data_IF_776965857474
#
_entry.id   IF_776965857474
#
_cell.length_a   1.000
_cell.length_b   1.000
_cell.length_c   1.000
_cell.angle_alpha   90.00
_cell.angle_beta   90.00
_cell.angle_gamma   90.00
#
_symmetry.space_group_name_H-M   'P 1'
#
loop_
_entity.id
_entity.type
_entity.pdbx_description
1 polymer ?
#
# COMPACT_ATOMS: atom_id res chain seq x y z
N UNK A 1 19.82 -26.88 -11.96
CA UNK A 1 18.55 -26.41 -11.27
C UNK A 1 18.39 -24.75 -10.97
N UNK A 2 18.96 -23.76 -11.07
CA UNK A 2 18.73 -22.62 -10.81
C UNK A 2 18.50 -21.56 -12.22
N UNK A 3 18.38 -22.14 -13.29
CA UNK A 3 17.51 -21.46 -14.57
C UNK A 3 16.27 -21.72 -14.82
N UNK A 4 15.82 -22.76 -13.89
CA UNK A 4 14.46 -23.16 -13.84
C UNK A 4 13.61 -22.09 -13.01
N UNK A 5 13.99 -21.82 -12.16
CA UNK A 5 13.54 -20.90 -11.19
C UNK A 5 13.40 -19.58 -11.87
N UNK A 6 14.10 -19.19 -12.75
CA UNK A 6 13.77 -18.01 -13.54
C UNK A 6 12.53 -17.95 -14.36
N UNK A 7 12.39 -18.92 -15.12
CA UNK A 7 11.23 -19.34 -15.62
C UNK A 7 9.76 -18.84 -14.97
N UNK A 8 9.73 -18.38 -13.03
CA UNK A 8 8.62 -18.09 -12.70
C UNK A 8 8.64 -17.32 -12.17
N UNK A 9 9.78 -17.07 -11.72
CA UNK A 9 10.19 -15.37 -10.66
C UNK A 9 9.69 -14.07 -12.02
N UNK A 10 10.29 -14.09 -13.25
CA UNK A 10 10.32 -12.93 -13.65
C UNK A 10 9.21 -13.01 -14.69
N UNK A 11 8.20 -14.05 -15.28
CA UNK A 11 6.92 -13.96 -15.73
C UNK A 11 5.79 -13.82 -14.69
N UNK A 12 5.99 -13.76 -13.09
CA UNK A 12 5.17 -13.15 -12.00
C UNK A 12 5.72 -11.81 -12.00
N UNK A 13 6.68 -11.39 -12.01
CA UNK A 13 6.55 -10.19 -11.89
C UNK A 13 6.36 -9.04 -13.36
N UNK A 14 6.55 -9.55 -14.19
CA UNK A 14 6.34 -9.32 -15.30
C UNK A 14 4.53 -9.23 -15.58
N UNK A 15 4.10 -10.30 -14.80
CA UNK A 15 2.36 -10.07 -14.35
C UNK A 15 2.18 -9.00 -13.92
N UNK A 16 2.77 -9.00 -12.62
CA UNK A 16 2.21 -7.89 -11.74
C UNK A 16 2.48 -6.19 -12.23
N UNK A 17 3.36 -6.04 -13.04
CA UNK A 17 3.87 -4.95 -13.85
C UNK A 17 2.99 -4.81 -15.07
N UNK A 18 2.69 -5.34 -15.54
CA UNK A 18 1.37 -5.41 -16.39
C UNK A 18 0.36 -4.89 -16.22
N UNK A 19 -0.44 -5.82 -15.20
CA UNK A 19 -1.27 -5.35 -14.60
C UNK A 19 -1.17 -3.84 -13.62
N UNK A 20 -0.36 -3.54 -13.36
CA UNK A 20 -0.13 -2.04 -12.84
C UNK A 20 -0.37 -0.83 -13.65
N UNK A 21 0.00 -0.93 -15.34
CA UNK A 21 -0.62 0.05 -16.24
C UNK A 21 -1.26 0.13 -16.64
N UNK A 22 -2.40 -1.39 -16.94
CA UNK A 22 -3.20 -1.68 -17.55
C UNK A 22 -4.44 -1.26 -16.14
N UNK A 23 -5.39 -0.68 -17.05
CA UNK A 23 -6.63 0.03 -16.12
C UNK A 23 -7.96 -1.09 -16.50
N UNK A 24 -8.81 -1.04 -15.23
CA UNK A 24 -9.87 -2.43 -15.47
C UNK A 24 -10.51 -2.78 -17.06
N UNK A 25 -10.76 -1.53 -17.55
CA UNK A 25 -11.01 -1.88 -19.00
C UNK A 25 -10.66 -2.37 -19.99
N UNK A 26 -9.33 -2.02 -19.97
CA UNK A 26 -8.05 -3.02 -21.13
C UNK A 26 -7.90 -4.06 -20.61
N UNK A 27 -8.15 -4.76 -19.80
CA UNK A 27 -7.78 -6.33 -19.59
C UNK A 27 -8.33 -6.72 -20.38
N UNK A 28 -9.54 -6.88 -20.93
CA UNK A 28 -10.06 -7.94 -21.74
C UNK A 28 -9.08 -7.93 -22.92
N UNK A 29 -8.62 -6.50 -23.58
CA UNK A 29 -7.73 -6.99 -24.70
C UNK A 29 -6.25 -6.95 -24.33
N UNK A 30 -5.61 -7.10 -23.26
CA UNK A 30 -4.33 -6.64 -23.06
C UNK A 30 -3.71 -8.46 -22.63
N UNK A 31 -4.77 -8.77 -22.34
CA UNK A 31 -4.19 -10.56 -21.56
C UNK A 31 -4.27 -11.20 -22.50
N UNK A 32 -5.19 -11.51 -23.69
CA UNK A 32 -4.62 -12.33 -25.20
C UNK A 32 -3.83 -11.68 -25.63
N UNK A 33 -3.69 -10.54 -26.24
CA UNK A 33 -2.82 -10.25 -26.69
C UNK A 33 -1.30 -10.64 -25.70
N UNK A 34 -0.56 -10.41 -24.65
CA UNK A 34 0.59 -10.99 -23.88
C UNK A 34 0.22 -12.25 -23.85
N UNK A 35 -1.04 -13.20 -24.16
CA UNK A 35 -0.80 -14.65 -24.53
C UNK A 35 0.00 -14.63 -25.91
N UNK A 36 -0.87 -14.31 -26.93
CA UNK A 36 0.17 -14.24 -28.14
C UNK A 36 1.59 -13.90 -28.58
N UNK A 37 2.09 -12.87 -27.77
CA UNK A 37 3.63 -12.45 -27.83
C UNK A 37 4.16 -13.28 -27.28
N UNK A 38 3.76 -14.40 -25.74
CA UNK A 38 4.41 -15.34 -25.30
C UNK A 38 4.67 -16.41 -25.93
N UNK A 39 3.72 -16.49 -26.89
CA UNK A 39 3.66 -18.04 -28.24
C UNK A 39 4.30 -17.57 -28.99
N UNK A 40 4.64 -15.88 -29.44
CA UNK A 40 5.24 -15.99 -30.30
C UNK A 40 6.75 -15.20 -30.32
N UNK A 41 7.43 -15.25 -29.11
CA UNK A 41 8.18 -15.19 -28.37
C UNK A 41 9.06 -16.65 -28.18
N UNK A 42 8.12 -17.87 -28.30
CA UNK A 42 8.58 -19.10 -28.75
C UNK A 42 9.91 -19.58 -29.46
N UNK A 43 9.82 -18.46 -30.21
CA UNK A 43 10.72 -18.63 -32.38
C UNK A 43 11.68 -17.63 -32.11
N UNK A 44 12.29 -16.54 -31.44
CA UNK A 44 13.47 -16.20 -31.01
C UNK A 44 13.96 -17.14 -29.69
N UNK A 45 13.66 -17.55 -28.98
CA UNK A 45 14.16 -17.78 -27.25
C UNK A 45 14.29 -19.46 -27.44
N UNK A 46 13.78 -20.07 -28.73
CA UNK A 46 14.03 -21.79 -28.89
C UNK A 46 13.69 -22.53 -27.34
N UNK A 47 12.66 -22.30 -26.87
CA UNK A 47 11.90 -23.00 -25.62
C UNK A 47 11.01 -23.76 -25.78
N UNK A 48 11.28 -24.90 -25.01
CA UNK A 48 10.62 -25.69 -25.36
C UNK A 48 9.20 -25.72 -24.49
N UNK A 49 7.85 -25.83 -25.56
CA UNK A 49 6.70 -26.05 -25.02
C UNK A 49 6.30 -26.45 -23.82
N UNK A 50 6.93 -26.77 -22.84
CA UNK A 50 6.49 -26.59 -21.68
C UNK A 50 6.81 -26.06 -20.81
N UNK A 51 7.70 -25.02 -21.12
CA UNK A 51 8.56 -24.21 -20.50
C UNK A 51 7.87 -22.52 -20.61
N UNK A 52 7.02 -22.46 -22.18
CA UNK A 52 6.28 -21.96 -22.51
C UNK A 52 4.96 -21.59 -21.96
N UNK A 53 4.61 -23.20 -21.76
CA UNK A 53 3.20 -23.04 -20.22
C UNK A 53 3.40 -22.63 -18.95
N UNK A 54 4.60 -22.97 -19.07
CA UNK A 54 4.52 -22.70 -17.34
C UNK A 54 4.99 -21.06 -17.02
N UNK A 55 5.78 -20.49 -18.28
CA UNK A 55 5.40 -18.64 -18.35
C UNK A 55 4.58 -18.13 -18.12
N UNK A 56 3.17 -18.79 -19.27
CA UNK A 56 2.05 -18.47 -19.31
C UNK A 56 1.30 -18.42 -18.16
N UNK A 57 1.36 -19.10 -17.44
CA UNK A 57 0.52 -19.87 -16.36
C UNK A 57 0.80 -18.90 -14.82
N UNK A 58 2.72 -19.10 -14.98
CA UNK A 58 3.29 -17.73 -13.96
C UNK A 58 2.81 -16.31 -14.59
N UNK A 59 2.82 -16.16 -15.39
CA UNK A 59 2.34 -15.00 -15.86
C UNK A 59 0.53 -14.14 -15.56
N UNK A 60 -0.07 -15.26 -15.95
CA UNK A 60 -1.42 -15.03 -15.37
C UNK A 60 -2.02 -15.58 -13.68
N UNK A 61 -0.91 -16.19 -12.93
CA UNK A 61 -0.98 -16.21 -11.47
C UNK A 61 -0.62 -14.82 -10.99
N UNK A 62 0.27 -14.35 -11.50
CA UNK A 62 0.53 -12.76 -10.85
C UNK A 62 -0.19 -11.63 -11.24
N UNK A 63 -0.94 -11.42 -12.51
CA UNK A 63 -2.16 -11.02 -12.91
C UNK A 63 -3.38 -11.26 -11.82
N UNK A 64 -3.56 -11.98 -11.80
CA UNK A 64 -4.50 -12.40 -11.11
C UNK A 64 -4.74 -12.44 -9.97
N UNK A 65 -3.60 -12.31 -9.02
CA UNK A 65 -3.52 -11.95 -7.83
C UNK A 65 -3.32 -10.50 -7.43
N UNK A 66 -2.75 -9.87 -8.61
CA UNK A 66 -2.45 -8.46 -8.68
C UNK A 66 -3.63 -7.60 -8.75
N UNK A 67 -5.22 -8.06 -9.40
CA UNK A 67 -6.00 -7.45 -9.74
C UNK A 67 -7.38 -8.10 -8.11
N UNK A 68 -6.77 -9.04 -7.58
CA UNK A 68 -7.38 -9.37 -6.73
C UNK A 68 -7.12 -8.27 -5.26
N UNK A 69 -6.50 -7.99 -4.95
CA UNK A 69 -6.38 -6.89 -4.16
C UNK A 69 -6.26 -5.92 -4.54
N UNK A 70 -6.76 -5.29 -5.97
CA UNK A 70 -7.40 -3.85 -6.08
C UNK A 70 -8.66 -4.16 -5.91
N UNK A 71 -9.47 -5.57 -6.39
CA UNK A 71 -10.54 -5.46 -6.56
C UNK A 71 -11.21 -5.77 -4.74
N UNK A 72 -10.95 -6.81 -4.07
CA UNK A 72 -11.02 -7.08 -2.63
C UNK A 72 -10.79 -5.87 -1.68
N UNK A 73 -9.62 -5.25 -1.67
CA UNK A 73 -8.81 -4.50 -0.58
C UNK A 73 -9.05 -3.44 -1.18
N UNK A 74 -8.46 -2.85 -2.56
CA UNK A 74 -8.41 -1.14 -2.63
C UNK A 74 -9.79 -0.71 -3.08
N UNK A 75 -10.36 -1.10 -4.00
CA UNK A 75 -11.72 -0.56 -4.20
C UNK A 75 -12.71 -0.39 -3.15
N UNK A 76 -12.49 -1.31 -2.20
CA UNK A 76 -13.51 -1.21 -1.04
C UNK A 76 -13.02 -0.44 0.02
N UNK A 77 -12.37 0.01 0.16
CA UNK A 77 -11.07 0.86 1.09
C UNK A 77 -11.69 2.43 0.52
N UNK A 78 -11.29 2.68 -0.73
CA UNK A 78 -11.77 3.76 -2.04
C UNK A 78 -13.15 4.13 -1.57
N UNK A 79 -14.14 3.26 -1.36
CA UNK A 79 -15.53 3.45 -1.79
C UNK A 79 -15.87 3.86 -0.07
N UNK A 80 -15.08 4.28 0.73
CA UNK A 80 -15.28 4.93 2.14
C UNK A 80 -14.67 6.40 1.64
N UNK A 81 -13.89 6.89 0.52
CA UNK A 81 -13.88 8.32 0.69
C UNK A 81 -15.09 8.93 -0.06
N UNK A 82 -15.30 10.24 1.30
CA UNK A 82 -16.37 11.32 1.09
C UNK A 82 -17.35 10.72 1.88
N UNK A 83 -17.42 9.34 2.37
CA UNK A 83 -18.45 9.14 3.74
C UNK A 83 -18.10 9.47 4.87
N UNK A 84 -18.62 9.66 5.69
CA UNK A 84 -18.47 9.85 7.49
C UNK A 84 -17.97 8.45 7.51
N UNK A 85 -17.18 8.35 8.21
CA UNK A 85 -16.51 7.06 8.85
C UNK A 85 -16.11 6.77 10.19
N UNK A 86 -15.89 5.58 11.02
CA UNK A 86 -15.49 5.81 12.23
C UNK A 86 -13.98 5.00 12.11
N UNK A 87 -12.97 5.63 12.19
CA UNK A 87 -11.71 4.94 11.71
C UNK A 87 -11.33 5.03 13.15
N UNK A 88 -10.75 3.44 13.57
CA UNK A 88 -9.79 3.23 14.83
C UNK A 88 -8.63 2.27 14.46
N UNK A 89 -7.54 3.30 14.44
CA UNK A 89 -6.12 2.59 14.46
C UNK A 89 -4.89 2.94 15.13
N UNK A 90 -4.14 1.72 15.09
CA UNK A 90 -2.81 2.14 16.00
C UNK A 90 -1.89 3.30 15.12
N UNK A 91 -1.07 3.67 15.58
CA UNK A 91 0.12 4.49 15.11
C UNK A 91 1.39 3.97 15.10
N UNK A 92 1.50 3.40 14.14
CA UNK A 92 2.85 2.68 13.46
C UNK A 92 3.91 3.51 12.62
N UNK A 93 3.60 5.05 12.56
CA UNK A 93 4.25 6.43 12.09
C UNK A 93 4.00 7.42 12.58
N UNK A 94 5.05 8.07 13.05
CA UNK A 94 5.10 9.48 13.24
C UNK A 94 5.97 10.27 12.59
N UNK A 95 5.77 11.25 12.31
CA UNK A 95 6.40 12.65 11.28
C UNK A 95 6.14 14.12 11.31
N UNK A 96 6.96 14.00 12.32
CA UNK A 96 6.54 15.93 13.40
C UNK A 96 7.21 16.70 12.06
N UNK A 97 6.70 17.76 11.75
CA UNK A 97 7.18 18.70 10.96
C UNK A 97 7.04 20.27 12.28
N UNK A 98 7.87 21.07 11.38
CA UNK A 98 7.44 22.80 11.86
C UNK A 98 6.66 23.21 11.74
N UNK A 99 6.55 23.96 13.15
CA UNK A 99 5.44 24.54 13.65
C UNK A 99 4.14 23.75 14.28
N UNK A 100 4.66 22.60 14.90
CA UNK A 100 3.54 21.76 16.01
C UNK A 100 2.43 21.01 15.49
N UNK A 101 3.11 20.75 14.36
CA UNK A 101 1.96 19.54 13.44
C UNK A 101 2.71 18.41 13.60
N UNK A 102 2.27 17.00 13.11
CA UNK A 102 2.66 16.22 12.99
C UNK A 102 1.62 15.08 12.19
N UNK A 103 2.52 14.50 11.27
CA UNK A 103 1.79 13.45 10.53
C UNK A 103 1.52 12.00 11.30
N UNK A 104 0.68 11.34 11.24
CA UNK A 104 0.48 10.02 11.95
C UNK A 104 0.19 9.11 10.93
N UNK A 105 0.56 8.05 11.16
CA UNK A 105 0.37 6.81 9.65
C UNK A 105 -0.38 5.83 10.69
N UNK A 106 -1.66 5.47 10.89
CA UNK A 106 -2.32 4.49 11.62
C UNK A 106 -2.95 3.56 10.87
N UNK A 107 -2.49 2.03 11.30
CA UNK A 107 -3.20 0.88 10.97
C UNK A 107 -4.31 0.35 11.67
N UNK A 108 -5.44 0.50 11.16
CA UNK A 108 -6.92 -0.04 11.75
C UNK A 108 -7.52 -0.62 11.07
N UNK A 109 -9.17 -0.41 11.39
CA UNK A 109 -10.04 -0.73 10.73
C UNK A 109 -11.05 0.84 10.42
N UNK A 110 -11.92 1.00 9.54
CA UNK A 110 -12.63 1.69 9.16
C UNK A 110 -14.07 0.89 9.40
N UNK A 111 -14.84 1.63 10.49
CA UNK A 111 -16.04 1.53 10.59
C UNK A 111 -16.14 -0.22 11.56
N UNK A 112 -15.04 -0.82 12.06
CA UNK A 112 -14.93 -1.58 12.65
C UNK A 112 -14.71 -3.02 12.01
N UNK A 113 -15.04 -2.84 10.99
CA UNK A 113 -15.21 -4.15 9.66
C UNK A 113 -14.26 -4.38 8.78
N UNK A 114 -13.70 -3.34 7.94
CA UNK A 114 -12.54 -3.13 6.80
C UNK A 114 -11.34 -2.22 7.45
N UNK A 115 -10.03 -3.21 7.57
CA UNK A 115 -9.00 -3.24 7.06
C UNK A 115 -8.45 -2.15 6.62
N UNK A 116 -7.60 -1.44 6.96
CA UNK A 116 -7.42 -0.20 6.27
C UNK A 116 -5.63 0.53 6.91
N UNK A 117 -5.14 1.15 6.35
CA UNK A 117 -4.34 2.07 6.43
C UNK A 117 -4.24 3.50 6.42
N UNK A 118 -4.41 4.79 7.40
CA UNK A 118 -4.93 6.25 6.89
C UNK A 118 -3.92 6.94 7.29
N UNK A 119 -3.53 8.12 6.59
CA UNK A 119 -2.53 9.16 7.21
C UNK A 119 -3.37 10.21 8.06
N UNK A 120 -3.46 10.43 9.20
CA UNK A 120 -3.49 12.00 10.07
C UNK A 120 -2.92 12.91 9.98
N UNK A 121 -3.07 13.76 9.40
CA UNK A 121 -2.23 15.47 9.65
C UNK A 121 -3.21 16.14 10.93
N UNK A 122 -2.62 16.06 11.90
CA UNK A 122 -3.26 17.40 13.01
C UNK A 122 -1.98 17.81 13.95
N UNK A 123 -2.19 18.34 15.16
CA UNK A 123 -1.67 19.15 16.22
C UNK A 123 -0.49 17.81 16.65
N UNK A 124 0.75 18.43 16.62
CA UNK A 124 1.27 17.06 17.55
C UNK A 124 1.51 17.29 19.05
N UNK A 125 0.78 16.25 19.09
CA UNK A 125 0.15 15.75 20.30
C UNK A 125 1.13 14.54 21.34
N UNK A 126 1.14 14.69 22.30
CA UNK A 126 2.12 13.49 23.31
C UNK A 126 1.59 12.00 22.86
N UNK A 127 1.74 11.78 21.79
CA UNK A 127 0.66 10.30 21.62
C UNK A 127 2.30 9.06 20.91
N UNK A 128 2.23 8.30 20.94
CA UNK A 128 3.74 7.68 20.80
C UNK A 128 2.90 6.33 20.25
N UNK A 129 4.41 5.43 19.43
CA UNK A 129 4.23 4.83 19.14
C UNK A 129 3.53 3.15 19.86
N UNK A 130 2.25 2.85 18.84
CA UNK A 130 1.53 1.49 19.68
C UNK A 130 0.00 1.99 20.25
N UNK A 131 0.17 3.62 20.71
CA UNK A 131 -1.36 4.10 20.83
C UNK A 131 -2.34 4.32 19.96
N UNK A 132 -3.72 4.15 20.54
CA UNK A 132 -4.66 3.83 19.28
C UNK A 132 -5.38 5.72 19.66
N UNK A 133 -5.82 5.57 17.92
CA UNK A 133 -6.54 6.93 17.80
C UNK A 133 -8.03 6.34 17.34
N UNK A 134 -9.02 7.18 17.76
CA UNK A 134 -10.18 7.11 17.19
C UNK A 134 -10.46 8.09 16.31
N UNK A 135 -10.61 8.19 14.84
CA UNK A 135 -11.14 9.59 14.33
C UNK A 135 -12.60 9.27 13.96
N UNK A 136 -13.55 10.29 13.90
CA UNK A 136 -14.64 10.55 13.29
C UNK A 136 -13.88 11.57 12.38
N UNK A 137 -14.22 11.11 11.10
CA UNK A 137 -13.91 11.82 9.79
C UNK A 137 -13.99 11.54 8.20
N UNK A 138 -13.96 12.23 7.37
CA UNK A 138 -14.81 12.33 5.92
C UNK A 138 -13.00 11.99 4.99
N UNK A 139 -12.85 10.99 4.73
CA UNK A 139 -11.45 10.23 4.40
C UNK A 139 -11.54 10.63 2.76
N UNK A 140 -10.38 11.38 2.26
CA UNK A 140 -9.90 11.51 0.99
C UNK A 140 -9.50 10.72 0.57
N UNK A 141 -9.16 10.71 -0.88
CA UNK A 141 -8.00 9.74 -1.74
C UNK A 141 -6.96 10.49 -2.08
N UNK A 142 -5.83 9.84 -1.63
CA UNK A 142 -4.88 10.57 -1.94
C UNK A 142 -4.61 11.35 -3.66
N UNK A 143 -4.21 12.57 -3.97
CA UNK A 143 -4.64 13.01 -5.21
C UNK A 143 -2.66 13.16 -5.72
N UNK A 144 -2.54 12.84 -6.70
CA UNK A 144 -1.36 12.88 -7.32
C UNK A 144 -1.13 14.41 -8.09
N UNK A 145 -0.80 15.32 -7.33
CA UNK A 145 0.29 16.76 -7.34
C UNK A 145 1.65 16.87 -8.77
N UNK A 146 1.45 18.37 -8.96
CA UNK A 146 2.88 18.40 -9.93
C UNK A 146 4.01 18.15 -9.22
N UNK A 147 4.24 18.60 -7.95
CA UNK A 147 5.36 18.35 -6.73
C UNK A 147 5.99 17.14 -5.89
N UNK A 148 4.29 16.43 -6.21
CA UNK A 148 4.91 15.14 -5.23
C UNK A 148 3.64 14.23 -5.65
N UNK A 149 4.14 13.00 -6.19
CA UNK A 149 3.15 11.59 -6.70
C UNK A 149 2.82 11.19 -5.42
N UNK A 150 1.92 11.75 -4.96
CA UNK A 150 1.19 11.51 -3.08
C UNK A 150 0.46 10.00 -3.03
N UNK A 151 -0.27 10.00 -4.38
CA UNK A 151 -1.13 8.83 -4.29
C UNK A 151 -0.21 7.29 -4.89
N UNK A 152 0.66 7.55 -5.34
CA UNK A 152 1.96 6.27 -6.19
C UNK A 152 2.20 5.96 -4.79
N UNK A 153 2.86 6.94 -4.28
CA UNK A 153 3.81 6.80 -3.39
C UNK A 153 2.91 5.97 -2.21
N UNK A 154 2.20 6.62 -1.54
CA UNK A 154 1.28 6.03 -0.19
C UNK A 154 0.43 4.58 -0.47
N UNK A 155 0.11 4.30 -2.16
CA UNK A 155 -0.08 2.89 -2.53
C UNK A 155 0.74 2.44 -2.37
N UNK A 156 2.26 2.22 -2.65
CA UNK A 156 3.12 1.65 -2.80
C UNK A 156 3.48 1.37 -1.17
N UNK A 157 3.15 2.03 -0.17
CA UNK A 157 3.32 2.13 1.62
C UNK A 157 2.22 1.16 2.11
N UNK A 158 1.19 0.94 1.15
CA UNK A 158 -0.17 0.15 1.62
C UNK A 158 -1.15 1.04 2.39
N UNK A 159 -0.73 2.87 2.50
CA UNK A 159 -1.61 3.74 2.72
C UNK A 159 -2.36 4.45 1.80
N UNK A 160 -3.68 4.25 1.81
CA UNK A 160 -4.69 4.62 0.81
C UNK A 160 -5.77 5.95 0.95
N UNK A 161 -5.54 6.36 2.08
CA UNK A 161 -7.02 7.29 2.38
C UNK A 161 -5.90 8.07 3.19
N UNK A 162 -6.51 9.37 3.23
CA UNK A 162 -5.85 10.61 4.25
C UNK A 162 -7.14 10.82 5.14
N UNK A 163 -7.23 11.25 6.35
CA UNK A 163 -8.21 11.76 7.41
C UNK A 163 -8.27 13.13 6.69
N UNK A 164 -8.72 13.03 6.16
CA UNK A 164 -9.24 15.09 5.35
C UNK A 164 -9.70 15.46 6.71
N UNK A 165 -11.36 15.62 6.31
CA UNK A 165 -12.19 16.86 7.12
C UNK A 165 -12.06 15.62 8.66
N UNK A 166 -11.70 16.15 10.04
CA UNK A 166 -11.89 15.36 10.72
C UNK A 166 -12.78 16.26 12.08
N UNK A 167 -13.91 15.65 12.55
CA UNK A 167 -14.49 16.10 13.48
C UNK A 167 -14.26 15.75 15.06
N UNK A 168 -13.59 14.50 15.12
CA UNK A 168 -13.42 14.61 16.54
C UNK A 168 -12.12 13.76 16.50
N UNK A 169 -10.75 13.54 16.90
CA UNK A 169 -9.80 12.78 17.38
C UNK A 169 -9.79 12.49 18.90
N UNK A 170 -10.04 11.01 19.25
CA UNK A 170 -9.86 10.62 20.54
C UNK A 170 -8.18 9.66 20.73
N UNK A 171 -7.69 10.03 21.70
CA UNK A 171 -5.95 8.99 21.56
C UNK A 171 -6.45 7.95 22.88
N UNK A 172 -6.29 7.57 22.50
CA UNK A 172 -6.12 5.84 23.85
C UNK A 172 -5.04 5.75 24.02
N UNK A 173 -3.91 6.32 25.30
CA UNK A 173 -3.33 5.99 25.25
C UNK A 173 -2.70 4.29 25.94
N UNK A 174 -2.02 3.25 25.38
CA UNK A 174 -1.37 2.02 25.50
C UNK A 174 -0.28 1.89 25.74
N UNK A 175 0.22 1.51 26.71
CA UNK A 175 1.92 1.76 27.73
C UNK A 175 2.23 0.45 26.97
N UNK A 176 1.63 -0.72 26.77
CA UNK A 176 1.79 -2.40 26.62
C UNK A 176 3.07 -2.44 25.44
N UNK A 177 3.57 -1.54 24.25
CA UNK A 177 4.50 -1.65 23.77
C UNK A 177 5.99 -1.22 23.55
N UNK A 178 6.67 -1.54 25.21
CA UNK A 178 8.03 -0.86 25.45
C UNK A 178 8.86 -1.18 24.50
N UNK A 179 8.83 -2.59 23.83
CA UNK A 179 9.93 -3.09 23.00
C UNK A 179 10.46 -1.96 21.92
N UNK A 180 9.06 -2.39 20.85
CA UNK A 180 8.97 -0.97 19.51
C UNK A 180 9.33 0.57 20.18
N UNK A 181 9.05 0.35 21.12
CA UNK A 181 8.98 2.11 21.90
C UNK A 181 10.66 2.68 21.71
N UNK A 182 10.97 1.54 22.38
CA UNK A 182 12.55 1.31 22.69
C UNK A 182 13.30 1.82 21.24
N UNK A 183 13.01 0.46 20.53
CA UNK A 183 13.65 0.44 19.21
C UNK A 183 13.44 1.65 18.60
N UNK A 184 12.38 2.48 18.50
CA UNK A 184 12.31 3.67 18.02
C UNK A 184 12.97 4.99 18.33
N UNK A 185 13.07 5.12 19.74
CA UNK A 185 14.00 6.47 20.66
C UNK A 185 14.76 6.36 20.72
N UNK A 186 15.70 5.07 20.58
CA UNK A 186 17.00 4.95 19.86
C UNK A 186 17.43 5.04 18.53
N UNK A 187 16.38 4.59 17.27
CA UNK A 187 16.74 5.51 16.56
C UNK A 187 16.67 6.92 15.62
N UNK A 188 15.57 8.03 16.83
CA UNK A 188 15.19 9.40 17.26
C UNK A 188 16.53 9.82 17.64
N UNK A 189 17.06 9.12 19.09
CA UNK A 189 18.24 9.03 19.48
C UNK A 189 19.41 9.84 18.40
N UNK A 190 19.42 8.31 17.52
CA UNK A 190 20.79 8.30 16.76
C UNK A 190 20.80 9.15 15.61
N UNK A 191 19.52 9.63 14.94
CA UNK A 191 19.54 10.54 13.96
C UNK A 191 19.50 11.90 14.80
N UNK A 192 18.98 12.36 15.82
CA UNK A 192 19.46 13.79 16.39
C UNK A 192 21.07 13.82 16.57
N UNK A 193 21.58 12.84 16.76
CA UNK A 193 23.57 12.56 16.89
C UNK A 193 23.77 12.98 15.63
N UNK A 194 23.29 12.21 14.37
CA UNK A 194 23.90 12.70 13.37
C UNK A 194 23.54 13.80 12.80
N UNK A 195 22.01 14.41 12.97
CA UNK A 195 21.94 16.04 12.34
C UNK A 195 22.44 16.92 13.24
N UNK A 196 22.78 16.72 14.88
CA UNK A 196 23.75 18.02 15.39
C UNK A 196 25.14 17.95 14.31
#
# INVERSE_FOLDING_TARGET
>A
MKRKMVYIGLPVLLGMIFASFLNNSSDYIAVPFIVLAAAFLKYPAKMKNIEVMVCIASFAAGFSAYRFDEQFIYNKIISYSGQKVVFTGKITGISDYSGDKASYTLKGRINGVQSASMLYYGDASDCQYGDEIKLVCVPEVFENAYLFNSADYYKSCGIFLDAGDVESAEIIYHDGFRLIRGLWNYRTRIYNVIMS
#
